data_IF_600523374801
#
_entry.id   IF_600523374801
#
_cell.length_a   1.000
_cell.length_b   1.000
_cell.length_c   1.000
_cell.angle_alpha   90.00
_cell.angle_beta   90.00
_cell.angle_gamma   90.00
#
_symmetry.space_group_name_H-M   'P 1'
#
loop_
_entity.id
_entity.type
_entity.pdbx_description
1 polymer ?
#
# COMPACT_ATOMS: atom_id res chain seq x y z
N UNK A 1 12.57 17.09 4.35
CA UNK A 1 13.61 16.54 4.29
C UNK A 1 12.56 14.63 4.47
N UNK A 2 12.78 14.32 3.35
CA UNK A 2 11.54 12.85 3.55
C UNK A 2 12.75 12.24 4.20
N UNK A 3 12.35 11.12 4.82
CA UNK A 3 13.43 9.78 5.02
C UNK A 3 12.58 8.99 3.85
N UNK A 4 14.09 8.63 3.65
CA UNK A 4 13.71 7.60 1.99
C UNK A 4 13.83 6.21 2.77
N UNK A 5 12.57 5.50 2.61
CA UNK A 5 12.57 4.40 3.51
C UNK A 5 12.49 3.27 2.05
N UNK A 6 13.72 2.11 1.85
CA UNK A 6 14.06 1.61 1.47
C UNK A 6 13.03 0.53 1.15
N UNK A 7 12.55 0.66 0.11
CA UNK A 7 11.48 -0.75 -0.22
C UNK A 7 10.45 -0.27 -0.73
N UNK A 8 9.70 1.25 -0.26
CA UNK A 8 8.11 1.47 -0.82
C UNK A 8 8.13 2.15 -1.85
N UNK A 9 9.28 2.89 -2.31
CA UNK A 9 9.20 3.92 -3.75
C UNK A 9 9.90 3.11 -4.63
N UNK A 10 10.79 2.32 -4.46
CA UNK A 10 11.59 0.98 -5.35
C UNK A 10 9.98 -0.26 -5.76
N UNK A 11 9.45 0.19 -4.82
CA UNK A 11 8.12 -1.23 -5.40
C UNK A 11 7.14 -0.26 -6.31
N UNK A 12 6.93 0.61 -6.43
CA UNK A 12 6.02 1.49 -7.37
C UNK A 12 6.89 1.88 -8.89
N UNK A 13 8.23 2.06 -8.71
CA UNK A 13 9.11 2.47 -9.58
C UNK A 13 9.35 0.61 -10.39
N UNK A 14 9.16 -0.66 -9.62
CA UNK A 14 9.54 -1.74 -9.93
C UNK A 14 7.63 -2.04 -11.18
N UNK A 15 6.40 -1.18 -10.16
CA UNK A 15 5.55 -1.77 -10.65
C UNK A 15 5.37 -0.95 -12.12
N UNK A 16 5.88 0.11 -11.80
CA UNK A 16 5.76 0.95 -13.36
C UNK A 16 6.48 0.28 -14.53
N UNK A 17 7.70 -0.38 -14.31
CA UNK A 17 8.78 -0.72 -15.30
C UNK A 17 7.89 -2.14 -15.91
N UNK A 18 7.23 -3.13 -14.49
CA UNK A 18 6.48 -4.21 -15.54
C UNK A 18 5.38 -3.78 -16.48
N UNK A 19 4.49 -2.55 -15.95
CA UNK A 19 3.48 -2.25 -16.99
C UNK A 19 3.93 -1.91 -18.14
N UNK A 20 5.33 -1.26 -18.05
CA UNK A 20 5.77 -0.38 -19.41
C UNK A 20 6.35 -1.73 -20.19
N UNK A 21 6.72 -2.71 -20.14
CA UNK A 21 7.49 -4.32 -20.46
C UNK A 21 5.59 -4.82 -21.19
N UNK A 22 4.33 -4.78 -20.44
CA UNK A 22 3.65 -5.56 -20.79
C UNK A 22 3.03 -4.95 -22.57
N UNK A 23 3.35 -3.52 -22.19
CA UNK A 23 2.76 -2.73 -23.25
C UNK A 23 3.48 -3.62 -24.49
N UNK A 24 4.69 -4.38 -24.52
CA UNK A 24 5.42 -4.81 -25.77
C UNK A 24 4.97 -6.10 -26.10
N UNK A 25 3.56 -6.59 -25.95
CA UNK A 25 3.35 -8.31 -25.86
C UNK A 25 2.68 -8.28 -27.10
N UNK A 26 3.03 -8.51 -27.96
CA UNK A 26 2.05 -8.89 -29.53
C UNK A 26 0.93 -9.58 -29.66
N UNK A 27 1.19 -10.94 -28.64
CA UNK A 27 0.36 -11.85 -28.72
C UNK A 27 -1.22 -11.26 -28.03
N UNK A 28 -2.19 -11.08 -27.51
CA UNK A 28 -3.55 -10.42 -27.37
C UNK A 28 -3.35 -11.91 -26.19
N UNK A 29 -3.50 -13.07 -26.50
CA UNK A 29 -3.75 -14.04 -25.50
C UNK A 29 -2.50 -13.86 -24.33
N UNK A 30 -1.38 -13.51 -24.92
CA UNK A 30 -0.39 -13.65 -23.60
C UNK A 30 -0.70 -12.14 -22.73
N UNK A 31 -0.60 -10.86 -23.75
CA UNK A 31 -0.90 -9.90 -23.17
C UNK A 31 -2.01 -9.90 -21.98
N UNK A 32 -3.31 -10.69 -22.24
CA UNK A 32 -4.30 -11.04 -21.65
C UNK A 32 -3.92 -11.64 -19.69
N UNK A 33 -3.55 -12.54 -20.57
CA UNK A 33 -2.66 -13.63 -19.29
C UNK A 33 -1.47 -12.86 -18.59
N UNK A 34 -0.79 -12.21 -18.55
CA UNK A 34 0.28 -11.14 -18.35
C UNK A 34 -0.42 -9.62 -17.62
N UNK A 35 -1.89 -9.46 -18.38
CA UNK A 35 -2.17 -8.16 -17.49
C UNK A 35 -3.35 -8.47 -16.04
N UNK A 36 -3.58 -9.38 -16.04
CA UNK A 36 -4.48 -10.61 -15.48
C UNK A 36 -3.85 -10.77 -14.08
N UNK A 37 -2.47 -11.12 -14.46
CA UNK A 37 -1.17 -11.78 -13.28
C UNK A 37 -1.11 -10.19 -12.26
N UNK A 38 -1.10 -9.50 -13.32
CA UNK A 38 0.14 -8.10 -12.84
C UNK A 38 -1.41 -7.30 -12.29
N UNK A 39 -2.83 -7.03 -12.52
CA UNK A 39 -3.81 -6.55 -11.79
C UNK A 39 -4.07 -6.82 -10.50
N UNK A 40 -3.66 -8.02 -10.16
CA UNK A 40 -3.76 -8.85 -8.37
C UNK A 40 -2.30 -8.04 -7.62
N UNK A 41 -1.05 -8.10 -8.38
CA UNK A 41 0.18 -7.70 -7.49
C UNK A 41 0.30 -6.09 -8.04
N UNK A 42 -0.04 -5.77 -9.08
CA UNK A 42 -0.85 -4.16 -8.65
C UNK A 42 -1.44 -3.65 -8.11
N UNK A 43 -2.75 -4.21 -7.44
CA UNK A 43 -3.52 -4.18 -6.74
C UNK A 43 -2.76 -3.57 -5.04
N UNK A 44 -2.61 -5.05 -4.74
CA UNK A 44 -1.74 -5.53 -3.51
C UNK A 44 -0.01 -4.17 -3.65
N UNK A 45 0.43 -4.16 -4.39
CA UNK A 45 1.40 -3.25 -4.15
C UNK A 45 0.86 -1.85 -3.86
N UNK A 46 -0.11 -1.18 -4.85
CA UNK A 46 -0.52 -0.10 -4.42
C UNK A 46 -0.74 0.26 -3.25
N UNK A 47 -1.78 -0.48 -2.68
CA UNK A 47 -2.31 -0.95 -1.55
C UNK A 47 -1.36 -0.86 -0.64
N UNK A 48 -0.11 -1.31 -0.23
CA UNK A 48 1.00 -1.55 0.69
C UNK A 48 1.83 -0.13 0.62
N UNK A 49 1.87 0.17 -0.44
CA UNK A 49 2.31 1.54 -0.73
C UNK A 49 1.89 2.85 0.06
N UNK A 50 0.20 2.36 -0.28
CA UNK A 50 -0.55 3.81 0.45
C UNK A 50 -0.41 3.99 2.40
N UNK A 51 -0.54 2.80 2.12
CA UNK A 51 -0.82 2.06 3.64
C UNK A 51 0.71 2.32 4.65
N UNK A 52 2.04 2.27 3.76
CA UNK A 52 3.16 3.23 4.10
C UNK A 52 3.09 4.68 3.84
N UNK A 53 2.43 5.12 3.04
CA UNK A 53 2.02 6.51 3.18
C UNK A 53 1.56 7.08 3.94
N UNK A 54 0.07 6.77 4.51
CA UNK A 54 -0.82 6.75 5.80
C UNK A 54 0.15 6.86 6.58
N UNK A 55 1.23 5.51 6.87
CA UNK A 55 1.98 5.89 8.42
C UNK A 55 2.67 7.09 8.11
N UNK A 56 3.58 7.42 7.39
CA UNK A 56 4.59 8.10 7.33
C UNK A 56 3.36 9.54 7.71
N UNK A 57 2.70 10.34 6.73
CA UNK A 57 2.01 10.87 7.62
C UNK A 57 1.10 11.28 8.69
N UNK A 58 0.93 10.10 9.41
CA UNK A 58 0.55 10.22 10.70
C UNK A 58 1.69 10.32 11.89
N UNK A 59 2.88 9.88 11.36
CA UNK A 59 4.09 10.32 12.33
C UNK A 59 4.48 12.15 12.22
N UNK A 60 3.85 12.76 11.33
CA UNK A 60 3.44 13.98 11.17
C UNK A 60 2.73 14.69 11.63
N UNK A 61 1.73 14.32 11.47
CA UNK A 61 0.30 14.64 11.81
C UNK A 61 -0.67 14.00 12.39
N UNK A 62 -1.41 14.21 13.66
CA UNK A 62 -3.07 13.67 13.86
C UNK A 62 -3.58 13.28 12.79
N UNK A 63 -4.57 11.65 13.66
CA UNK A 63 -4.73 11.00 12.42
C UNK A 63 -6.63 11.90 11.90
N UNK A 64 -6.44 12.99 12.25
CA UNK A 64 -8.14 13.81 12.41
C UNK A 64 -7.45 14.51 10.86
N UNK A 65 -6.05 15.10 10.57
CA UNK A 65 -5.48 16.33 10.19
C UNK A 65 -5.40 15.06 8.92
N UNK A 66 -4.89 14.12 8.74
CA UNK A 66 -4.76 12.87 8.17
C UNK A 66 -5.63 12.35 7.12
N UNK A 67 -6.65 12.29 7.85
CA UNK A 67 -8.00 11.58 7.82
C UNK A 67 -8.88 13.11 6.47
N UNK A 68 -9.12 14.13 7.16
CA UNK A 68 -9.51 15.24 6.35
C UNK A 68 -8.50 15.36 5.13
N UNK A 69 -7.15 15.69 5.09
CA UNK A 69 -6.83 15.57 4.22
C UNK A 69 -7.37 14.92 3.26
N UNK A 70 -7.48 13.52 3.15
CA UNK A 70 -7.22 12.71 2.72
C UNK A 70 -8.55 12.37 2.09
N UNK A 71 -9.92 13.17 2.97
CA UNK A 71 -11.06 12.64 2.27
C UNK A 71 -11.73 11.32 2.79
N UNK A 72 -10.91 10.77 4.17
CA UNK A 72 -11.41 9.70 4.18
C UNK A 72 -11.96 9.78 6.31
N UNK A 73 -12.10 8.45 6.87
CA UNK A 73 -12.71 8.44 7.96
C UNK A 73 -10.98 7.88 9.07
N UNK A 74 -11.13 8.74 10.43
CA UNK A 74 -10.14 8.10 11.18
C UNK A 74 -9.94 6.61 11.50
N UNK A 75 -10.78 6.00 11.45
CA UNK A 75 -11.14 4.27 11.12
C UNK A 75 -10.49 3.71 10.11
N UNK A 76 -10.39 4.51 8.97
CA UNK A 76 -10.04 3.69 7.83
C UNK A 76 -8.11 4.33 7.86
N UNK A 77 -7.98 5.40 8.15
CA UNK A 77 -6.24 6.11 8.94
C UNK A 77 -5.50 4.44 9.50
N UNK A 78 -6.81 4.72 10.93
CA UNK A 78 -6.41 3.31 11.73
C UNK A 78 -5.87 1.84 11.23
N UNK A 79 -6.73 1.57 10.25
CA UNK A 79 -6.68 0.56 9.52
C UNK A 79 -6.10 0.13 8.72
N UNK A 80 -5.15 1.15 8.21
CA UNK A 80 -4.68 1.29 7.08
C UNK A 80 -2.68 1.31 8.30
N UNK A 81 -2.99 1.83 9.20
CA UNK A 81 -1.62 1.63 10.17
C UNK A 81 -1.50 0.20 10.68
N UNK A 82 -2.16 -0.36 10.86
CA UNK A 82 -2.85 -1.51 11.33
C UNK A 82 -2.14 -2.62 10.22
N UNK A 83 -2.93 -2.41 9.23
CA UNK A 83 -2.06 -3.29 7.90
C UNK A 83 -0.63 -3.43 7.31
N UNK A 84 -0.42 -1.92 7.71
CA UNK A 84 1.13 -1.87 7.26
C UNK A 84 2.21 -2.51 8.57
N UNK A 85 1.62 -2.03 9.81
CA UNK A 85 2.08 -2.98 11.09
C UNK A 85 2.54 -4.56 10.70
N UNK A 86 1.41 -5.12 10.26
CA UNK A 86 1.12 -6.50 10.02
C UNK A 86 2.35 -7.10 9.52
N UNK A 87 1.94 -6.24 7.96
CA UNK A 87 2.92 -6.58 7.05
C UNK A 87 4.50 -6.71 7.03
N UNK A 88 4.79 -5.54 8.48
CA UNK A 88 6.11 -5.83 9.09
C UNK A 88 7.03 -6.58 10.12
N UNK A 89 5.50 -7.53 10.35
CA UNK A 89 5.68 -8.45 11.31
C UNK A 89 5.95 -7.75 12.69
N UNK A 90 5.14 -6.50 13.34
CA UNK A 90 5.17 -5.95 14.11
C UNK A 90 4.32 -6.31 14.95
N UNK A 91 4.09 -7.73 15.73
CA UNK A 91 3.03 -7.63 17.28
C UNK A 91 1.65 -6.40 17.14
N UNK A 92 0.62 -6.88 16.97
CA UNK A 92 -0.62 -5.77 17.88
C UNK A 92 0.11 -5.41 19.18
N UNK A 93 -0.07 -4.63 19.43
CA UNK A 93 0.01 -4.21 21.36
C UNK A 93 -1.01 -5.79 21.95
N UNK A 94 -0.52 -6.09 23.03
CA UNK A 94 -1.50 -6.58 23.89
C UNK A 94 -2.55 -6.47 24.22
N UNK A 95 -4.02 -6.13 24.35
CA UNK A 95 -4.84 -5.33 25.05
C UNK A 95 -5.89 -5.34 23.95
N UNK A 96 -7.29 -6.25 23.46
CA UNK A 96 -8.06 -6.08 23.81
C UNK A 96 -8.37 -7.29 23.42
N UNK A 97 -9.60 -8.50 24.24
CA UNK A 97 -10.08 -9.84 24.25
C UNK A 97 -11.07 -9.17 23.33
N UNK A 98 -11.39 -9.89 22.27
CA UNK A 98 -12.76 -10.24 20.82
C UNK A 98 -13.45 -10.49 22.45
N UNK A 99 -14.95 -9.72 22.82
CA UNK A 99 -15.80 -9.50 23.17
C UNK A 99 -16.67 -10.35 22.04
N UNK A 100 -16.97 -12.23 22.19
CA UNK A 100 -17.63 -13.10 21.83
C UNK A 100 -19.01 -12.23 22.47
#
# INVERSE_FOLDING_TARGET
>A
MAADIPGTDGNLIALGAVISAAAHIEDPIALARHLRALADATKTGLAAALDAAVVRATGQHPYATVADKLGVSEAEISRRVGAHRRRQGIPARPGRPRAT
#
